data_IF_155324896856
#
_entry.id   IF_155324896856
#
_cell.length_a   1.000
_cell.length_b   1.000
_cell.length_c   1.000
_cell.angle_alpha   90.00
_cell.angle_beta   90.00
_cell.angle_gamma   90.00
#
_symmetry.space_group_name_H-M   'P 1'
#
loop_
_entity.id
_entity.type
_entity.pdbx_description
1 polymer ?
#
# COMPACT_ATOMS: atom_id res chain seq x y z
N UNK A 1 13.68 -5.13 13.56
CA UNK A 1 13.84 -4.57 11.78
C UNK A 1 12.42 -5.10 11.48
N UNK A 2 11.57 -4.88 11.03
CA UNK A 2 9.94 -5.43 10.29
C UNK A 2 10.55 -4.70 9.01
N UNK A 3 9.88 -5.52 8.05
CA UNK A 3 9.60 -5.71 6.49
C UNK A 3 8.23 -6.17 6.15
N UNK A 4 7.77 -4.98 5.38
CA UNK A 4 6.41 -5.02 4.95
C UNK A 4 6.62 -4.61 3.48
N UNK A 5 5.46 -5.91 3.34
CA UNK A 5 5.04 -5.46 1.68
C UNK A 5 4.19 -4.69 1.46
N UNK A 6 4.36 -3.84 -0.14
CA UNK A 6 2.61 -2.90 0.26
C UNK A 6 2.74 -2.75 -1.30
N UNK A 7 1.63 -3.51 -1.64
CA UNK A 7 1.08 -3.32 -2.91
C UNK A 7 -0.10 -2.54 -3.11
N UNK A 8 -0.51 -1.99 -4.39
CA UNK A 8 -2.21 -1.87 -4.69
C UNK A 8 -2.56 -1.92 -5.95
N UNK A 9 -3.68 -1.50 -6.35
CA UNK A 9 -3.80 -1.55 -7.95
C UNK A 9 -3.76 -2.75 -8.46
N UNK A 10 -4.27 -3.93 -8.28
CA UNK A 10 -3.76 -5.55 -8.76
C UNK A 10 -5.38 -5.73 -9.60
N UNK A 11 -6.41 -5.20 -9.19
CA UNK A 11 -7.35 -5.86 -10.46
C UNK A 11 -7.67 -6.99 -10.93
N UNK A 12 -7.93 -8.00 -10.02
CA UNK A 12 -7.85 -9.49 -10.52
C UNK A 12 -6.59 -9.97 -10.88
N UNK A 13 -5.27 -9.57 -10.59
CA UNK A 13 -4.11 -9.92 -10.97
C UNK A 13 -3.28 -9.70 -9.93
N UNK A 14 -2.18 -11.14 -9.55
CA UNK A 14 -1.17 -11.43 -8.48
C UNK A 14 -0.12 -11.22 -9.78
N UNK A 15 0.93 -10.89 -9.59
CA UNK A 15 2.02 -10.90 -10.46
C UNK A 15 2.73 -12.12 -9.82
N UNK A 16 3.66 -12.94 -10.62
CA UNK A 16 4.19 -13.97 -10.45
C UNK A 16 5.85 -13.65 -9.57
N UNK A 17 6.08 -12.43 -9.88
CA UNK A 17 6.84 -12.02 -9.54
C UNK A 17 6.97 -11.57 -7.51
N UNK A 18 5.40 -11.13 -7.46
CA UNK A 18 5.32 -10.65 -6.18
C UNK A 18 5.60 -11.68 -4.83
N UNK A 19 5.64 -13.73 -4.55
CA UNK A 19 5.85 -14.49 -3.66
C UNK A 19 7.28 -14.33 -3.64
N UNK A 20 7.73 -14.22 -4.80
CA UNK A 20 9.57 -13.85 -4.48
C UNK A 20 9.84 -12.47 -3.84
N UNK A 21 9.64 -11.20 -4.08
CA UNK A 21 9.50 -9.73 -4.10
C UNK A 21 8.82 -9.54 -2.28
N UNK A 22 7.95 -10.59 -1.70
CA UNK A 22 7.35 -10.27 -0.28
C UNK A 22 8.20 -11.85 0.45
N UNK A 23 8.50 -13.03 -0.06
CA UNK A 23 9.29 -13.44 0.81
C UNK A 23 10.26 -12.66 2.03
N UNK A 24 9.53 -13.44 3.06
CA UNK A 24 9.91 -13.11 4.75
C UNK A 24 9.78 -11.49 5.04
N UNK A 25 8.50 -10.91 4.32
CA UNK A 25 8.11 -9.86 4.83
C UNK A 25 7.16 -10.21 6.57
N UNK A 26 6.99 -9.61 6.99
CA UNK A 26 5.91 -9.92 8.34
C UNK A 26 4.68 -9.47 8.38
N UNK A 27 4.28 -8.17 7.19
CA UNK A 27 2.65 -8.21 6.85
C UNK A 27 2.73 -7.33 5.48
N UNK A 28 1.81 -7.72 4.71
CA UNK A 28 1.20 -7.04 3.52
C UNK A 28 0.34 -5.95 3.46
N UNK A 29 0.20 -4.54 2.82
CA UNK A 29 -0.86 -3.70 2.97
C UNK A 29 -1.05 -3.73 1.54
N UNK A 30 -2.44 -4.08 1.24
CA UNK A 30 -3.03 -4.04 0.31
C UNK A 30 -3.49 -2.68 0.14
N UNK A 31 -3.58 -1.31 -0.68
CA UNK A 31 -3.86 -0.34 -0.61
C UNK A 31 -5.01 0.16 -1.62
N UNK A 32 -5.83 -1.34 -1.64
CA UNK A 32 -6.94 -1.09 -2.41
C UNK A 32 -6.57 -1.10 -3.88
N UNK A 33 -8.07 -1.27 -4.52
CA UNK A 33 -8.48 -1.57 -5.88
C UNK A 33 -7.46 -2.97 -6.46
N UNK A 34 -8.11 -4.04 -5.14
CA UNK A 34 -7.96 -5.37 -5.42
C UNK A 34 -8.61 -6.35 -6.61
N UNK A 35 -10.17 -5.90 -6.72
CA UNK A 35 -10.79 -6.71 -7.27
C UNK A 35 -11.24 -7.81 -6.90
N UNK A 36 -10.78 -9.08 -6.92
CA UNK A 36 -11.55 -10.69 -6.32
C UNK A 36 -10.93 -10.74 -5.40
N UNK A 37 -11.60 -11.36 -4.12
CA UNK A 37 -11.36 -11.91 -2.87
C UNK A 37 -10.52 -12.85 -2.89
N UNK A 38 -9.67 -13.07 -4.02
CA UNK A 38 -8.50 -14.57 -4.52
C UNK A 38 -7.39 -13.58 -4.21
N UNK A 39 -7.52 -12.54 -4.43
CA UNK A 39 -5.65 -11.57 -4.57
C UNK A 39 -5.94 -11.92 -3.24
N UNK A 40 -6.34 -11.10 -2.54
CA UNK A 40 -6.14 -11.51 -0.70
C UNK A 40 -5.58 -12.83 0.03
N UNK A 41 -6.57 -13.63 -0.55
CA UNK A 41 -6.10 -14.98 -0.49
C UNK A 41 -4.92 -15.75 -0.48
N UNK A 42 -4.48 -15.31 -1.75
CA UNK A 42 -3.04 -15.82 -2.19
C UNK A 42 -1.88 -14.39 -1.37
N UNK A 43 -2.44 -13.24 -1.01
CA UNK A 43 -1.72 -12.47 -0.16
C UNK A 43 -1.35 -13.22 0.63
N UNK A 44 -2.26 -13.50 1.76
CA UNK A 44 -2.15 -14.01 2.78
C UNK A 44 -1.93 -15.49 2.99
N UNK A 45 -1.41 -16.08 2.18
CA UNK A 45 -0.61 -17.33 2.02
C UNK A 45 1.56 -16.86 2.25
N UNK A 46 1.51 -15.71 2.08
CA UNK A 46 2.83 -14.98 2.38
C UNK A 46 2.80 -14.68 3.74
N UNK A 47 2.01 -13.61 4.30
CA UNK A 47 2.11 -13.18 5.21
C UNK A 47 0.69 -12.42 5.77
N UNK A 48 0.43 -12.08 6.72
CA UNK A 48 -0.98 -11.36 7.29
C UNK A 48 -1.09 -9.76 6.77
N UNK A 49 -2.46 -9.98 5.98
CA UNK A 49 -2.86 -8.85 5.42
C UNK A 49 -3.74 -7.94 5.76
N UNK A 50 -3.05 -6.33 5.64
CA UNK A 50 -4.09 -5.61 6.01
C UNK A 50 -4.89 -5.23 4.36
N UNK A 51 -6.32 -4.55 3.91
CA UNK A 51 -6.36 -3.94 2.85
C UNK A 51 -7.41 -3.00 3.11
N UNK A 52 -7.66 -2.08 2.17
CA UNK A 52 -8.61 -1.51 2.31
C UNK A 52 -9.63 -1.29 0.91
N UNK A 53 -10.81 -0.73 0.85
CA UNK A 53 -11.04 -0.30 -0.72
C UNK A 53 -10.75 0.39 -1.10
N UNK A 54 -10.88 -0.22 -2.66
CA UNK A 54 -10.75 0.77 -3.24
C UNK A 54 -11.69 1.67 -4.03
N UNK A 55 -11.35 2.50 -5.02
CA UNK A 55 -12.55 3.08 -5.73
C UNK A 55 -13.46 1.78 -7.08
N UNK A 56 -13.17 0.55 -7.04
CA UNK A 56 -13.35 -0.28 -7.78
C UNK A 56 -13.70 -1.47 -7.19
N UNK A 57 -13.57 -1.85 -5.89
CA UNK A 57 -13.94 -2.78 -4.76
C UNK A 57 -15.03 -2.87 -4.09
N UNK A 58 -16.15 -2.65 -5.61
CA UNK A 58 -17.67 -2.60 -4.48
C UNK A 58 -17.96 -3.59 -3.89
N UNK A 59 -17.61 -4.97 -4.78
CA UNK A 59 -18.19 -6.48 -4.20
C UNK A 59 -17.19 -6.74 -3.18
N UNK A 60 -16.24 -6.18 -2.35
CA UNK A 60 -15.55 -6.24 -1.24
C UNK A 60 -15.95 -6.15 -0.24
N UNK A 61 -15.99 -6.61 1.27
CA UNK A 61 -16.14 -6.08 2.88
C UNK A 61 -15.19 -5.47 3.32
N UNK A 62 -14.50 -5.07 2.68
CA UNK A 62 -12.91 -4.04 3.15
C UNK A 62 -13.75 -2.36 3.77
N UNK A 63 -12.71 -2.07 4.77
CA UNK A 63 -13.11 -0.48 5.48
C UNK A 63 -12.47 0.14 4.25
N UNK A 64 -12.95 1.32 4.59
CA UNK A 64 -11.97 3.00 3.84
C UNK A 64 -10.84 3.02 4.10
N UNK A 65 -10.99 2.27 5.07
CA UNK A 65 -9.29 3.08 6.01
C UNK A 65 -8.79 1.71 7.38
N UNK A 66 -7.67 1.52 7.46
CA UNK A 66 -7.36 0.79 8.40
C UNK A 66 -6.16 1.27 8.29
N UNK A 67 -5.63 1.32 10.35
CA UNK A 67 -4.64 1.11 10.69
C UNK A 67 -3.52 0.17 10.92
N UNK A 68 -2.37 -0.16 10.85
CA UNK A 68 -1.64 -0.90 11.03
C UNK A 68 -0.05 -0.09 11.84
N UNK A 69 0.00 -0.95 12.80
CA UNK A 69 1.02 -0.96 13.71
C UNK A 69 2.02 -1.57 13.45
N UNK A 70 3.33 -1.39 13.28
CA UNK A 70 4.56 -1.82 13.13
C UNK A 70 5.79 -1.14 14.26
N UNK A 71 5.87 -2.05 15.70
CA UNK A 71 6.36 -1.84 16.04
C UNK A 71 5.89 -0.69 17.05
N UNK A 72 6.21 0.63 17.10
CA UNK A 72 6.21 1.90 17.91
C UNK A 72 5.34 2.65 16.94
N UNK A 73 5.61 2.15 15.92
CA UNK A 73 5.17 2.95 14.33
C UNK A 73 3.41 2.98 13.73
N UNK A 74 2.82 4.28 13.70
CA UNK A 74 1.65 3.60 13.04
C UNK A 74 1.50 4.13 11.70
N UNK A 75 1.05 3.55 10.86
CA UNK A 75 0.67 3.26 9.34
C UNK A 75 -0.79 3.69 9.29
N UNK A 76 -1.40 4.97 8.50
CA UNK A 76 -2.78 5.05 7.81
C UNK A 76 -2.71 4.28 6.79
N UNK A 77 -3.70 3.43 6.15
CA UNK A 77 -4.16 2.97 4.70
C UNK A 77 -5.08 3.83 4.19
N UNK A 78 -5.17 4.09 2.98
CA UNK A 78 -6.30 4.47 2.40
C UNK A 78 -6.14 4.79 0.91
N UNK A 79 -6.87 4.53 -0.20
CA UNK A 79 -6.65 3.98 -1.15
C UNK A 79 -6.29 5.62 -2.21
N UNK A 80 -7.04 6.40 -1.78
CA UNK A 80 -7.30 7.95 -2.45
C UNK A 80 -6.73 8.97 -1.90
N UNK A 81 -5.69 9.53 -1.96
CA UNK A 81 -4.52 10.25 -1.40
C UNK A 81 -3.91 11.60 -2.34
N UNK A 82 -4.72 12.86 -3.04
CA UNK A 82 -4.83 13.98 -3.31
C UNK A 82 -3.65 14.42 -2.65
N UNK A 83 -2.27 14.81 -3.30
CA UNK A 83 -1.36 15.46 -2.63
C UNK A 83 -1.09 16.83 -3.52
N UNK A 84 -0.94 17.91 -2.66
CA UNK A 84 -0.23 18.02 -1.09
C UNK A 84 -1.79 18.06 -0.33
N UNK A 85 -3.11 18.12 -1.19
CA UNK A 85 -4.53 18.59 -0.49
C UNK A 85 -5.52 17.44 -0.20
N UNK A 86 -5.38 16.84 0.62
CA UNK A 86 -6.25 15.51 0.98
C UNK A 86 -7.52 15.89 1.23
N UNK A 87 -8.78 14.98 0.60
CA UNK A 87 -9.91 15.18 1.03
C UNK A 87 -10.31 15.71 2.51
N UNK A 88 -10.68 16.60 2.54
CA UNK A 88 -11.13 17.06 4.72
C UNK A 88 -11.15 15.92 5.64
N UNK A 89 -12.01 15.15 5.53
CA UNK A 89 -11.99 14.09 5.92
C UNK A 89 -10.42 13.35 6.56
N UNK A 90 -9.85 12.63 5.48
CA UNK A 90 -8.67 12.46 5.14
C UNK A 90 -7.38 13.35 6.11
N UNK A 91 -7.49 14.47 5.28
CA UNK A 91 -6.41 15.40 6.43
C UNK A 91 -6.70 15.85 8.19
N UNK A 92 -8.29 15.98 8.13
CA UNK A 92 -8.70 15.84 9.73
C UNK A 92 -8.18 14.90 10.90
N UNK A 93 -8.00 13.79 10.07
CA UNK A 93 -7.46 12.24 10.60
C UNK A 93 -6.33 12.63 10.54
N UNK A 94 -5.23 12.79 9.86
CA UNK A 94 -4.16 13.01 9.39
C UNK A 94 -3.52 13.99 10.34
N UNK A 95 -3.84 15.50 10.53
CA UNK A 95 -3.74 15.78 11.59
C UNK A 95 -3.39 15.77 13.08
N UNK A 96 -4.89 15.40 13.46
CA UNK A 96 -5.88 14.58 14.68
C UNK A 96 -4.59 13.46 15.07
N UNK A 97 -4.48 12.12 14.42
CA UNK A 97 -3.83 11.37 14.31
C UNK A 97 -2.36 10.81 14.19
N UNK A 98 -1.81 12.16 13.34
CA UNK A 98 -0.66 12.19 13.75
C UNK A 98 0.36 10.46 12.98
N UNK A 99 -0.69 9.67 11.77
CA UNK A 99 0.56 8.72 11.47
C UNK A 99 2.35 9.53 11.07
N UNK A 100 2.19 8.11 11.29
CA UNK A 100 4.10 7.95 10.88
C UNK A 100 4.05 8.19 9.31
N UNK A 101 3.42 7.20 8.67
CA UNK A 101 3.23 7.11 7.44
C UNK A 101 1.70 7.28 7.17
N UNK A 102 1.54 7.02 5.42
CA UNK A 102 0.51 6.77 4.89
C UNK A 102 0.71 5.67 3.68
N UNK A 103 0.01 4.75 3.62
CA UNK A 103 0.29 4.08 2.34
C UNK A 103 -1.16 4.65 1.48
N UNK A 104 -1.16 4.24 0.42
CA UNK A 104 -2.28 4.62 -0.79
C UNK A 104 -1.95 3.99 -2.34
N UNK A 105 -2.95 4.16 -3.14
CA UNK A 105 -2.86 3.67 -4.21
C UNK A 105 -3.86 4.85 -5.75
N UNK A 106 -4.42 4.41 -6.40
CA UNK A 106 -5.41 4.87 -7.24
C UNK A 106 -4.45 5.58 -8.52
N UNK A 107 -3.60 6.27 -8.06
CA UNK A 107 -2.33 7.06 -9.12
C UNK A 107 -1.87 6.38 -10.25
N UNK A 108 -1.45 4.99 -9.35
CA UNK A 108 -0.69 3.97 -10.38
C UNK A 108 0.75 4.25 -10.50
N UNK A 109 1.14 5.14 -9.70
CA UNK A 109 2.70 5.96 -10.21
C UNK A 109 3.05 5.66 -8.68
N UNK A 110 4.38 4.97 -8.52
CA UNK A 110 5.24 4.70 -7.75
C UNK A 110 5.49 6.24 -6.99
N UNK A 111 5.50 6.57 -5.42
CA UNK A 111 5.99 7.29 -4.66
C UNK A 111 6.04 7.17 -3.68
N UNK A 112 7.17 8.22 -3.46
CA UNK A 112 7.52 8.30 -1.76
C UNK A 112 7.56 10.22 -1.62
N UNK A 113 7.18 10.59 -0.67
CA UNK A 113 7.18 12.00 -0.49
C UNK A 113 6.95 12.26 1.08
N UNK A 114 7.50 13.09 1.92
CA UNK A 114 7.53 13.25 3.18
C UNK A 114 6.94 14.64 3.20
N UNK A 115 5.47 15.07 3.93
CA UNK A 115 4.99 16.03 3.80
C UNK A 115 4.55 16.34 5.35
N UNK A 116 4.77 17.16 6.43
CA UNK A 116 4.32 17.35 7.37
C UNK A 116 4.73 16.66 8.78
N UNK A 117 6.53 15.76 8.11
CA UNK A 117 6.88 14.97 8.94
C UNK A 117 5.99 13.67 8.74
N UNK A 118 5.01 13.64 8.16
CA UNK A 118 4.69 12.60 7.56
C UNK A 118 4.65 12.04 5.90
N UNK A 119 5.45 10.17 6.67
CA UNK A 119 5.82 9.79 4.96
C UNK A 119 4.76 8.78 3.84
N UNK A 120 4.52 9.83 2.84
CA UNK A 120 3.38 9.04 2.18
C UNK A 120 4.13 8.38 0.71
N UNK A 121 3.27 6.82 1.08
CA UNK A 121 4.06 6.10 0.24
C UNK A 121 2.78 5.15 -1.07
N UNK A 122 2.99 5.61 -2.16
CA UNK A 122 1.90 4.71 -3.51
C UNK A 122 3.02 3.67 -3.86
N UNK A 123 2.76 2.12 -3.80
CA UNK A 123 3.46 1.25 -4.04
C UNK A 123 3.40 1.28 -5.71
N UNK A 124 2.56 1.55 -6.38
CA UNK A 124 2.84 1.94 -7.63
C UNK A 124 1.58 0.86 -8.38
N UNK A 125 1.57 0.33 -9.54
CA UNK A 125 0.19 -0.35 -10.33
C UNK A 125 0.99 -1.69 -10.36
N UNK A 126 -0.18 -2.80 -9.53
CA UNK A 126 0.25 -4.08 -9.28
C UNK A 126 -0.09 -5.61 -10.46
N UNK A 127 -1.31 -4.46 -10.82
CA UNK A 127 -2.44 -5.08 -12.20
C UNK A 127 -1.63 -5.51 -13.52
N UNK A 128 -2.07 -6.31 -14.49
CA UNK A 128 -2.03 -6.55 -15.73
C UNK A 128 -1.55 -5.27 -16.30
N UNK A 129 0.07 -5.74 -17.24
CA UNK A 129 0.44 -5.44 -17.93
C UNK A 129 -0.42 -4.36 -19.09
N UNK A 130 0.01 -3.32 -19.20
CA UNK A 130 -0.84 -1.94 -19.83
C UNK A 130 0.18 -0.91 -20.23
N UNK A 131 -0.34 -0.39 -21.29
CA UNK A 131 0.60 0.35 -22.16
C UNK A 131 0.96 1.98 -21.29
N UNK A 132 2.03 2.22 -21.09
CA UNK A 132 2.33 3.55 -20.61
C UNK A 132 1.94 3.41 -19.18
N UNK A 133 2.23 2.25 -18.35
CA UNK A 133 2.19 2.37 -16.84
C UNK A 133 3.17 1.38 -16.96
N UNK A 134 4.08 1.61 -15.49
CA UNK A 134 5.21 1.19 -15.64
C UNK A 134 4.44 0.42 -13.69
N UNK A 135 4.55 -1.08 -13.72
CA UNK A 135 4.43 -2.00 -12.63
C UNK A 135 5.36 -2.12 -11.40
N UNK A 136 4.83 -1.45 -10.45
CA UNK A 136 5.45 -1.64 -9.00
C UNK A 136 4.87 -2.64 -8.09
N UNK A 137 5.59 -2.82 -7.32
CA UNK A 137 4.96 -2.85 -5.59
C UNK A 137 6.33 -2.29 -4.71
N UNK A 138 6.30 -2.16 -3.05
CA UNK A 138 7.30 -1.64 -2.76
C UNK A 138 7.25 -2.57 -1.56
N UNK A 139 8.71 -2.62 -1.35
CA UNK A 139 9.28 -2.73 0.43
C UNK A 139 9.20 -2.21 1.60
N UNK A 140 9.03 -2.02 2.49
CA UNK A 140 8.83 -1.03 3.45
C UNK A 140 9.80 -1.41 4.54
N UNK A 141 11.56 -1.40 4.64
CA UNK A 141 11.78 -1.67 5.69
C UNK A 141 11.47 -0.27 7.46
N UNK A 142 11.15 -1.02 8.18
CA UNK A 142 11.06 -0.14 9.41
C UNK A 142 12.48 -0.14 9.95
N UNK A 143 13.47 0.19 10.56
CA UNK A 143 13.75 0.27 11.56
C UNK A 143 13.73 1.64 12.97
N UNK A 144 14.27 1.11 14.28
CA UNK A 144 13.75 1.94 15.38
C UNK A 144 13.89 3.78 14.57
N UNK A 145 14.89 3.89 13.99
CA UNK A 145 15.50 5.34 13.72
C UNK A 145 14.59 5.81 12.18
N UNK A 146 14.49 5.23 11.17
CA UNK A 146 14.14 5.69 9.89
C UNK A 146 13.37 4.77 9.15
N UNK A 147 12.77 5.06 8.19
CA UNK A 147 11.91 4.29 7.22
C UNK A 147 12.93 4.16 5.80
N UNK A 148 12.65 2.68 5.41
CA UNK A 148 13.47 2.74 3.76
C UNK A 148 12.26 1.96 2.84
N UNK A 149 11.94 3.07 2.09
CA UNK A 149 11.11 1.91 0.58
C UNK A 149 11.82 1.87 -0.57
N UNK A 150 11.89 0.73 -0.62
CA UNK A 150 12.34 0.09 -2.19
C UNK A 150 10.71 -0.21 -3.06
N UNK A 151 11.21 0.37 -4.10
CA UNK A 151 10.04 0.03 -5.23
C UNK A 151 10.70 -1.67 -5.94
N UNK A 152 10.05 -2.26 -6.29
CA UNK A 152 10.35 -3.57 -6.82
C UNK A 152 9.43 -3.21 -8.47
N UNK A 153 10.37 -3.25 -9.20
CA UNK A 153 9.77 -3.17 -10.49
C UNK A 153 9.47 -4.88 -10.99
N UNK A 154 7.45 -5.11 -11.53
CA UNK A 154 7.13 -5.56 -12.00
C UNK A 154 7.19 -6.29 -13.74
N UNK A 155 7.82 -5.13 -14.12
CA UNK A 155 8.12 -5.40 -15.60
C UNK A 155 9.64 -5.42 -15.47
N UNK A 156 10.06 -5.86 -16.96
CA UNK A 156 11.50 -6.67 -17.08
C UNK A 156 11.77 -7.62 -17.66
#
# INVERSE_FOLDING_TARGET
MELIGLISDTHDYLDPKVPSFFRGVSHIIHAGDVGRPRILLELEQMAPVTAVLGNTDYDLELKEREWVEVGTRRILVHHIVDLPVPEESLATCIRRQRPDAVVFGHTHKAMRQTLGGVLYINPGYAGRRRAGLDRSVALLECHASEWKVRFLPLDG
#
